data_IF_504889605733
#
_entry.id   IF_504889605733
#
_cell.length_a   1.000
_cell.length_b   1.000
_cell.length_c   1.000
_cell.angle_alpha   90.00
_cell.angle_beta   90.00
_cell.angle_gamma   90.00
#
_symmetry.space_group_name_H-M   'P 1'
#
loop_
_entity.id
_entity.type
_entity.pdbx_description
1 polymer ?
#
# COMPACT_ATOMS: atom_id res chain seq x y z
N UNK A 1 -9.54 11.32 -11.51
CA UNK A 1 -10.78 10.36 -11.81
C UNK A 1 -10.58 8.73 -12.23
N UNK A 2 -10.09 8.97 -13.06
CA UNK A 2 -9.30 7.79 -13.88
C UNK A 2 -9.20 6.91 -13.10
N UNK A 3 -7.63 6.88 -12.52
CA UNK A 3 -6.53 5.88 -11.75
C UNK A 3 -6.72 5.38 -10.89
N UNK A 4 -7.93 5.60 -9.99
CA UNK A 4 -8.61 4.93 -8.79
C UNK A 4 -9.31 4.20 -9.00
N UNK A 5 -10.04 4.14 -10.38
CA UNK A 5 -10.87 3.34 -11.08
C UNK A 5 -10.10 1.88 -11.09
N UNK A 6 -8.83 2.31 -11.64
CA UNK A 6 -7.62 0.59 -11.79
C UNK A 6 -7.37 0.57 -10.35
N UNK A 7 -6.76 1.48 -10.26
CA UNK A 7 -5.98 0.50 -8.36
C UNK A 7 -7.52 0.00 -7.75
N UNK A 8 -8.46 0.18 -7.95
CA UNK A 8 -9.28 -0.58 -7.31
C UNK A 8 -9.61 -1.82 -7.52
N UNK A 9 -9.77 -1.68 -8.88
CA UNK A 9 -10.00 -2.93 -9.96
C UNK A 9 -8.61 -3.94 -9.26
N UNK A 10 -7.49 -3.52 -9.34
CA UNK A 10 -6.64 -4.37 -9.33
C UNK A 10 -6.51 -4.90 -8.04
N UNK A 11 -7.09 -3.81 -6.90
CA UNK A 11 -6.70 -4.35 -5.13
C UNK A 11 -7.50 -5.79 -5.37
N UNK A 12 -8.97 -5.61 -6.08
CA UNK A 12 -9.81 -6.52 -5.92
C UNK A 12 -9.31 -7.63 -6.80
N UNK A 13 -8.77 -8.07 -8.07
CA UNK A 13 -8.00 -8.64 -8.04
C UNK A 13 -7.24 -9.56 -7.34
N UNK A 14 -6.23 -8.58 -6.90
CA UNK A 14 -4.95 -9.63 -6.02
C UNK A 14 -5.78 -10.02 -4.87
N UNK A 15 -7.16 -9.17 -4.85
CA UNK A 15 -7.59 -9.95 -3.56
C UNK A 15 -8.02 -11.25 -3.89
N UNK A 16 -8.35 -11.43 -4.92
CA UNK A 16 -9.32 -13.09 -5.63
C UNK A 16 -7.97 -13.96 -5.83
N UNK A 17 -7.13 -13.35 -6.37
CA UNK A 17 -5.50 -14.69 -6.28
C UNK A 17 -5.03 -14.33 -4.94
N UNK A 18 -5.58 -14.01 -4.27
CA UNK A 18 -4.74 -14.00 -2.78
C UNK A 18 -3.33 -13.10 -2.93
N UNK A 19 -2.59 -12.32 -4.12
CA UNK A 19 -1.47 -12.25 -4.49
C UNK A 19 -1.16 -11.24 -2.98
N UNK A 20 -0.15 -11.54 -2.41
CA UNK A 20 0.65 -10.03 -1.17
C UNK A 20 1.70 -9.81 -2.11
N UNK A 21 1.51 -8.40 -2.29
CA UNK A 21 2.41 -7.90 -3.43
C UNK A 21 3.68 -7.33 -2.42
N UNK A 22 3.92 -7.40 -0.48
CA UNK A 22 4.42 -7.42 -0.14
C UNK A 22 5.47 -8.18 0.45
N UNK A 23 5.24 -9.31 0.05
CA UNK A 23 6.05 -10.98 0.35
C UNK A 23 6.78 -10.64 -0.98
N UNK A 24 7.34 -11.94 -0.71
CA UNK A 24 8.31 -12.66 -2.12
C UNK A 24 7.19 -13.64 -2.79
N UNK A 25 7.47 -13.00 -4.53
CA UNK A 25 8.38 -12.69 -5.12
C UNK A 25 8.13 -11.68 -5.64
N UNK A 26 7.42 -10.78 -4.79
CA UNK A 26 7.03 -9.62 -5.73
C UNK A 26 7.83 -8.30 -4.96
N UNK A 27 8.29 -8.48 -3.92
CA UNK A 27 8.98 -7.66 -3.42
C UNK A 27 10.17 -8.45 -2.62
N UNK A 28 11.44 -7.79 -2.78
CA UNK A 28 12.67 -8.18 -2.52
C UNK A 28 13.29 -8.07 -1.22
N UNK A 29 13.97 -7.94 -0.64
CA UNK A 29 14.20 -7.98 1.00
C UNK A 29 14.50 -6.46 1.14
N UNK A 30 15.43 -6.08 -0.11
CA UNK A 30 15.80 -4.27 -0.06
C UNK A 30 14.08 -3.34 -0.02
N UNK A 31 12.94 -4.09 -0.43
CA UNK A 31 11.89 -3.49 -0.28
C UNK A 31 11.70 -2.90 -2.03
N UNK A 32 12.93 -3.80 -2.72
CA UNK A 32 12.61 -3.65 -3.96
C UNK A 32 11.82 -4.29 -5.05
N UNK A 33 10.86 -3.33 -5.95
CA UNK A 33 10.39 -4.47 -6.97
C UNK A 33 10.62 -5.65 -7.39
N UNK A 34 10.08 -6.57 -7.14
CA UNK A 34 10.49 -8.13 -8.23
C UNK A 34 9.93 -7.83 -9.35
N UNK A 35 10.86 -7.39 -10.60
CA UNK A 35 10.68 -6.39 -11.61
C UNK A 35 10.00 -7.81 -12.90
N UNK A 36 10.23 -8.96 -12.85
CA UNK A 36 10.25 -10.16 -13.67
C UNK A 36 8.51 -10.41 -13.11
N UNK A 37 8.40 -10.70 -11.74
CA UNK A 37 7.21 -11.15 -10.89
C UNK A 37 6.07 -10.00 -11.53
N UNK A 38 6.37 -8.54 -11.19
CA UNK A 38 5.29 -7.63 -11.42
C UNK A 38 5.17 -7.22 -12.70
N UNK A 39 5.90 -7.93 -13.74
CA UNK A 39 5.73 -7.26 -15.07
C UNK A 39 5.09 -8.75 -15.32
N UNK A 40 5.26 -9.95 -15.02
CA UNK A 40 4.08 -11.13 -15.15
C UNK A 40 2.68 -10.42 -14.81
N UNK A 41 2.89 -9.92 -13.75
CA UNK A 41 1.82 -9.73 -12.81
C UNK A 41 0.67 -9.08 -14.06
N UNK A 42 1.77 -7.41 -14.42
CA UNK A 42 0.99 -6.93 -15.13
C UNK A 42 0.56 -7.06 -16.86
N UNK A 43 1.22 -7.43 -17.16
CA UNK A 43 0.96 -8.67 -18.28
C UNK A 43 -0.17 -9.38 -18.49
N UNK A 44 -0.48 -10.03 -17.20
CA UNK A 44 -1.71 -10.95 -16.92
C UNK A 44 -2.83 -10.29 -16.59
N UNK A 45 -2.87 -9.04 -16.29
CA UNK A 45 -4.02 -8.15 -15.86
C UNK A 45 -4.45 -6.88 -16.87
N UNK A 46 -3.45 -6.60 -17.94
CA UNK A 46 -3.46 -6.08 -18.46
C UNK A 46 -4.89 -6.08 -19.49
N UNK A 47 -4.86 -7.64 -20.30
CA UNK A 47 -5.66 -8.00 -21.44
C UNK A 47 -7.68 -8.00 -20.41
N UNK A 48 -6.91 -8.51 -19.39
CA UNK A 48 -8.63 -8.46 -17.86
C UNK A 48 -8.74 -6.80 -18.02
N UNK A 49 -8.28 -6.29 -17.71
CA UNK A 49 -8.78 -4.57 -17.45
C UNK A 49 -8.67 -3.43 -18.63
N UNK A 50 -8.38 -4.39 -19.70
CA UNK A 50 -8.66 -3.68 -21.45
C UNK A 50 -7.70 -2.87 -21.31
N UNK A 51 -6.66 -2.64 -20.54
CA UNK A 51 -5.64 -1.32 -20.07
C UNK A 51 -4.41 -1.83 -20.24
N UNK A 52 -3.01 -0.94 -20.54
CA UNK A 52 -1.74 -0.83 -21.24
C UNK A 52 -1.13 -1.90 -19.89
N UNK A 53 -0.16 -2.49 -20.50
CA UNK A 53 0.75 -2.95 -19.39
C UNK A 53 1.25 -2.32 -18.31
N UNK A 54 1.91 -1.62 -19.16
CA UNK A 54 3.08 -0.52 -18.38
C UNK A 54 2.38 0.82 -17.52
N UNK A 55 0.50 0.68 -17.74
CA UNK A 55 -0.14 1.69 -16.94
C UNK A 55 -1.15 0.46 -15.61
N UNK A 56 -0.73 -0.50 -15.52
CA UNK A 56 -1.35 -1.64 -14.93
C UNK A 56 0.18 -1.85 -14.09
N UNK A 57 1.50 -1.99 -14.57
CA UNK A 57 2.73 -2.40 -13.53
C UNK A 57 2.87 -0.58 -12.91
N UNK A 58 2.40 0.08 -13.63
CA UNK A 58 2.59 1.43 -12.50
C UNK A 58 1.78 1.63 -11.46
N UNK A 59 0.25 1.30 -12.02
CA UNK A 59 -0.63 1.31 -10.65
C UNK A 59 -0.10 0.28 -9.65
N UNK A 60 -0.07 -1.25 -10.32
CA UNK A 60 0.50 -2.22 -9.32
C UNK A 60 1.80 -1.73 -8.38
N UNK A 61 2.54 -1.30 -8.90
CA UNK A 61 4.17 -0.41 -8.14
C UNK A 61 3.45 0.35 -6.73
N UNK A 62 2.62 1.76 -7.34
CA UNK A 62 1.88 2.49 -6.27
C UNK A 62 1.35 1.59 -5.26
N UNK A 63 0.49 -0.12 -5.49
CA UNK A 63 -0.31 -0.76 -4.73
C UNK A 63 0.77 -1.35 -3.52
N UNK A 64 2.11 -1.71 -4.33
CA UNK A 64 3.14 -2.05 -3.51
C UNK A 64 3.63 -1.41 -2.45
N UNK A 65 4.19 -0.50 -2.82
CA UNK A 65 4.65 0.99 -2.36
C UNK A 65 3.94 0.91 -1.46
N UNK A 66 2.28 1.29 -1.20
CA UNK A 66 1.50 1.30 -0.12
C UNK A 66 1.45 0.09 0.98
N UNK A 67 1.24 -0.78 0.49
CA UNK A 67 1.53 -2.11 0.73
C UNK A 67 2.33 -2.32 1.51
N UNK A 68 3.36 -2.59 1.24
CA UNK A 68 5.21 -2.47 1.95
C UNK A 68 5.42 -1.50 3.13
N UNK A 69 4.71 0.08 3.11
CA UNK A 69 4.85 0.96 3.94
C UNK A 69 3.45 0.19 5.64
N UNK A 70 2.61 -0.55 5.07
CA UNK A 70 1.42 -0.80 6.17
C UNK A 70 2.05 -2.14 6.79
N UNK A 71 2.50 -2.55 5.60
CA UNK A 71 3.02 -4.10 6.48
C UNK A 71 4.27 -4.05 6.97
N UNK A 72 5.05 -3.03 6.71
CA UNK A 72 6.10 -3.22 7.56
C UNK A 72 5.67 -1.90 9.11
N UNK A 73 5.20 -1.35 8.82
CA UNK A 73 4.10 -0.44 10.10
C UNK A 73 3.58 -1.46 10.86
N UNK A 74 2.90 -2.50 10.59
CA UNK A 74 2.15 -3.98 10.99
C UNK A 74 2.91 -4.60 11.63
N UNK A 75 4.48 -5.10 11.05
CA UNK A 75 5.26 -5.27 11.68
C UNK A 75 5.80 -5.08 13.07
N UNK A 76 6.31 -3.77 12.77
CA UNK A 76 6.92 -2.78 14.01
C UNK A 76 5.15 -3.03 14.99
N UNK A 77 4.37 -2.74 14.56
CA UNK A 77 3.20 -2.75 16.08
C UNK A 77 3.21 -3.79 16.75
N UNK A 78 3.43 -5.03 15.65
CA UNK A 78 3.63 -6.54 16.62
C UNK A 78 4.19 -6.69 17.29
N UNK A 79 5.70 -5.97 17.31
CA UNK A 79 6.98 -6.27 17.76
C UNK A 79 6.93 -5.25 18.65
N UNK A 80 6.56 -4.30 18.97
CA UNK A 80 6.79 -2.83 19.73
C UNK A 80 5.25 -2.55 20.36
N UNK A 81 4.60 -2.60 19.98
CA UNK A 81 3.32 -2.12 20.03
C UNK A 81 3.07 -0.78 19.87
N UNK A 82 4.23 0.23 19.32
CA UNK A 82 3.95 1.49 18.90
C UNK A 82 2.98 1.28 17.59
N UNK A 83 2.43 2.41 17.04
CA UNK A 83 1.36 2.23 16.07
C UNK A 83 1.97 4.36 15.72
N UNK A 84 1.89 4.41 14.45
CA UNK A 84 1.98 5.59 13.68
C UNK A 84 0.61 5.47 12.46
N UNK A 85 -0.01 6.82 13.66
CA UNK A 85 -1.15 7.52 13.32
C UNK A 85 -1.01 8.14 12.24
N UNK A 86 -1.72 8.78 10.35
CA UNK A 86 -1.67 9.96 9.70
C UNK A 86 -2.63 10.49 10.37
N UNK A 87 -2.28 11.79 10.72
CA UNK A 87 -3.16 13.03 11.18
C UNK A 87 -3.69 13.87 9.96
N UNK A 88 -4.97 14.08 9.81
CA UNK A 88 -5.50 14.90 8.87
C UNK A 88 -5.45 16.36 9.82
N UNK A 89 -4.50 17.43 9.66
CA UNK A 89 -4.48 18.45 10.24
C UNK A 89 -5.61 19.20 9.38
N UNK A 90 -5.66 20.31 9.95
CA UNK A 90 -6.52 21.54 9.61
C UNK A 90 -5.60 22.71 8.53
N UNK A 91 -5.59 23.05 7.49
CA UNK A 91 -4.95 23.94 6.44
C UNK A 91 -4.10 24.73 7.01
N UNK A 92 -3.92 25.32 8.12
CA UNK A 92 -3.47 26.38 8.49
C UNK A 92 -2.26 25.75 10.21
N UNK A 93 -2.63 24.26 10.38
CA UNK A 93 -1.67 24.16 11.05
C UNK A 93 -0.52 23.29 10.50
N UNK A 94 -0.30 22.72 8.97
CA UNK A 94 0.62 22.23 8.26
C UNK A 94 1.24 23.02 7.81
N UNK A 95 2.73 22.90 8.21
CA UNK A 95 4.22 23.55 7.72
C UNK A 95 3.85 23.42 6.49
N UNK A 96 3.67 22.39 5.38
CA UNK A 96 3.60 22.14 4.17
C UNK A 96 2.42 21.90 3.75
N UNK A 97 1.42 21.71 2.83
CA UNK A 97 0.27 21.20 2.37
C UNK A 97 0.10 19.71 1.78
N UNK A 98 1.74 19.17 1.13
CA UNK A 98 1.34 18.28 0.58
C UNK A 98 2.19 17.35 1.66
N UNK A 99 2.34 17.95 2.92
CA UNK A 99 3.49 16.72 3.50
C UNK A 99 2.47 16.14 4.58
N UNK A 100 2.43 14.69 4.67
CA UNK A 100 1.39 13.85 5.60
C UNK A 100 1.93 14.21 6.79
N UNK A 101 1.16 14.61 8.34
CA UNK A 101 1.86 14.35 9.48
C UNK A 101 1.51 13.09 9.92
N UNK A 102 2.61 12.58 10.65
CA UNK A 102 2.15 11.22 11.62
C UNK A 102 2.52 11.69 13.00
N UNK A 103 1.55 10.69 13.89
CA UNK A 103 1.89 11.01 15.41
C UNK A 103 2.65 9.02 15.47
N UNK A 104 3.74 9.23 16.29
CA UNK A 104 4.08 7.83 16.58
C UNK A 104 3.62 7.65 18.33
N UNK A 105 2.92 6.83 18.69
CA UNK A 105 2.64 6.74 19.63
C UNK A 105 2.60 5.08 20.00
N UNK A 106 2.81 4.74 21.39
CA UNK A 106 2.46 3.20 21.88
C UNK A 106 0.51 3.32 22.33
N UNK A 107 0.29 2.07 22.05
CA UNK A 107 -1.21 2.00 21.72
C UNK A 107 -0.86 0.65 22.91
N UNK A 108 -1.93 1.78 24.43
CA UNK A 108 -2.03 0.68 25.64
C UNK A 108 -3.23 0.02 25.86
N UNK A 109 -4.05 -0.01 24.66
CA UNK A 109 -5.64 -0.19 24.23
C UNK A 109 -5.21 -1.01 22.47
N UNK A 110 -6.25 -2.06 22.81
CA UNK A 110 -6.25 -3.06 21.79
C UNK A 110 -6.84 -2.53 20.29
N UNK A 111 -6.15 -2.34 19.24
CA UNK A 111 -6.95 -1.65 18.15
C UNK A 111 -7.93 -1.49 17.83
N UNK A 112 -9.24 -2.72 18.31
CA UNK A 112 -10.61 -2.89 18.31
C UNK A 112 -10.69 -1.75 18.93
N UNK A 113 -11.03 -0.91 19.88
CA UNK A 113 -10.94 -0.43 20.88
C UNK A 113 -10.70 1.15 20.31
N UNK A 114 -10.14 1.62 19.41
CA UNK A 114 -9.74 2.72 18.80
C UNK A 114 -10.71 2.97 17.11
N UNK A 115 -10.94 2.19 16.48
CA UNK A 115 -11.95 2.29 15.24
C UNK A 115 -13.76 2.51 15.88
N UNK A 116 -13.81 2.76 17.37
CA UNK A 116 -15.44 3.31 17.82
C UNK A 116 -15.63 4.08 17.24
#
# INVERSE_FOLDING_TARGET
>A
MADQNLESKLKQRLKQEKIQLWIPPYTEEDNRPGTRHMQDLAERFAPLLCVEALQVESALEGIRVQTVIRWRGNQTFRETSVASVELLLPRGCKTDPTTKNYLQTRLDVLAKEVMD
#
